data_IF_915792410291
#
_entry.id   IF_915792410291
#
_cell.length_a   1.000
_cell.length_b   1.000
_cell.length_c   1.000
_cell.angle_alpha   90.00
_cell.angle_beta   90.00
_cell.angle_gamma   90.00
#
_symmetry.space_group_name_H-M   'P 1'
#
loop_
_entity.id
_entity.type
_entity.pdbx_description
1 polymer ?
#
# COMPACT_ATOMS: atom_id res chain seq x y z
N UNK A 1 20.97 -9.41 13.41
CA UNK A 1 20.77 -8.53 11.98
C UNK A 1 21.80 -7.62 11.74
N UNK A 2 22.91 -7.74 10.42
CA UNK A 2 23.27 -6.60 9.69
C UNK A 2 22.28 -6.05 8.87
N UNK A 3 23.56 -5.22 8.34
CA UNK A 3 22.71 -4.32 6.73
C UNK A 3 22.63 -4.74 5.45
N UNK A 4 23.06 -6.14 5.60
CA UNK A 4 22.67 -7.21 4.47
C UNK A 4 21.43 -8.02 4.93
N UNK A 5 21.06 -8.73 6.02
CA UNK A 5 19.69 -8.85 6.11
C UNK A 5 18.61 -8.04 6.00
N UNK A 6 18.81 -6.60 6.58
CA UNK A 6 18.00 -5.65 6.37
C UNK A 6 17.63 -5.56 4.47
N UNK A 7 18.95 -5.27 3.50
CA UNK A 7 18.97 -5.25 2.39
C UNK A 7 17.56 -6.62 1.81
N UNK A 8 17.95 -7.36 2.14
CA UNK A 8 17.47 -8.84 1.87
C UNK A 8 15.72 -8.63 1.79
N UNK A 9 15.66 -8.29 3.17
CA UNK A 9 13.68 -7.86 4.09
C UNK A 9 13.49 -6.80 2.91
N UNK A 10 14.50 -5.44 2.39
CA UNK A 10 13.72 -4.66 1.75
C UNK A 10 13.39 -5.15 0.63
N UNK A 11 14.23 -5.98 -0.49
CA UNK A 11 14.14 -6.62 -1.72
C UNK A 11 12.66 -7.48 -1.82
N UNK A 12 12.71 -8.88 -0.52
CA UNK A 12 11.29 -8.99 -0.45
C UNK A 12 10.36 -8.36 -0.36
N UNK A 13 9.99 -7.13 0.40
CA UNK A 13 9.41 -6.20 0.10
C UNK A 13 9.06 -5.38 -1.03
N UNK A 14 10.03 -5.35 -1.42
CA UNK A 14 9.71 -4.39 -2.87
C UNK A 14 9.83 -5.67 -3.89
N UNK A 15 9.43 -6.60 -3.53
CA UNK A 15 8.92 -7.84 -4.77
C UNK A 15 7.03 -7.84 -4.95
N UNK A 16 6.69 -7.71 -3.29
CA UNK A 16 5.39 -8.18 -3.41
C UNK A 16 4.95 -6.71 -2.92
N UNK A 17 4.98 -5.54 -2.18
CA UNK A 17 4.60 -4.28 -2.05
C UNK A 17 4.61 -3.78 -3.33
N UNK A 18 4.40 -2.26 -2.91
CA UNK A 18 4.46 -0.99 -3.50
C UNK A 18 6.15 -0.78 -4.54
N UNK A 19 6.29 -0.72 -5.31
CA UNK A 19 7.41 -0.63 -6.01
C UNK A 19 7.97 0.74 -6.03
N UNK A 20 9.44 1.17 -4.86
CA UNK A 20 10.05 1.97 -4.84
C UNK A 20 11.56 1.97 -5.51
N UNK A 21 11.99 2.33 -6.46
CA UNK A 21 12.78 2.15 -6.47
C UNK A 21 14.40 2.39 -6.19
N UNK A 22 13.86 3.40 -5.90
CA UNK A 22 15.09 4.57 -4.76
C UNK A 22 15.45 3.88 -3.38
N UNK A 23 14.51 2.56 -3.15
CA UNK A 23 14.41 2.60 -1.44
C UNK A 23 16.36 1.25 -1.19
N UNK A 24 15.99 0.58 -2.08
CA UNK A 24 17.57 -0.37 -1.94
C UNK A 24 18.67 1.06 -1.77
N UNK A 25 18.17 1.64 -3.33
CA UNK A 25 19.84 2.71 -3.22
C UNK A 25 20.22 3.20 -1.94
N UNK A 26 19.10 3.81 -0.83
CA UNK A 26 18.72 4.43 0.37
C UNK A 26 19.75 3.40 1.00
N UNK A 27 19.20 2.07 1.61
CA UNK A 27 19.18 1.16 2.66
C UNK A 27 20.94 0.77 2.57
N UNK A 28 21.25 0.73 1.01
CA UNK A 28 22.93 -0.05 0.76
C UNK A 28 23.44 1.63 0.66
N UNK A 29 23.26 2.36 1.27
CA UNK A 29 23.82 3.79 1.85
C UNK A 29 23.84 4.19 3.16
N UNK A 30 23.32 3.41 3.74
CA UNK A 30 23.91 3.48 5.72
C UNK A 30 25.30 3.02 5.75
N UNK A 31 25.78 3.13 6.85
CA UNK A 31 27.34 2.77 6.94
C UNK A 31 26.88 1.25 7.76
N UNK A 32 27.33 -0.03 7.48
CA UNK A 32 27.27 -0.92 8.18
C UNK A 32 27.93 -1.09 9.14
N UNK A 33 28.25 -0.65 10.22
CA UNK A 33 28.54 -0.15 11.68
C UNK A 33 27.74 0.53 12.44
N UNK A 34 27.66 1.55 11.78
CA UNK A 34 26.17 2.04 12.17
C UNK A 34 24.67 2.02 12.09
N UNK A 35 24.47 0.59 11.22
CA UNK A 35 23.45 0.48 10.98
C UNK A 35 23.18 -0.54 11.95
N UNK A 36 24.28 -1.49 12.34
CA UNK A 36 24.29 -2.29 13.03
C UNK A 36 24.09 -2.27 14.73
N UNK A 37 24.59 -0.98 15.22
CA UNK A 37 24.69 -0.32 16.24
C UNK A 37 23.28 0.23 16.59
N UNK A 38 22.54 0.68 15.25
CA UNK A 38 21.08 1.42 15.40
C UNK A 38 20.27 0.20 15.41
N UNK A 39 20.63 -0.95 14.65
CA UNK A 39 19.50 -1.99 14.64
C UNK A 39 19.59 -2.72 16.30
N UNK A 40 20.69 -2.64 16.99
CA UNK A 40 21.12 -3.42 18.29
C UNK A 40 20.59 -2.49 19.56
N UNK A 41 20.57 -1.12 19.13
CA UNK A 41 19.87 -0.37 20.48
C UNK A 41 18.28 -0.66 19.77
N UNK A 42 17.64 -0.91 18.83
CA UNK A 42 16.48 -0.94 18.75
C UNK A 42 15.84 -1.90 19.67
N UNK A 43 16.79 -3.05 18.89
CA UNK A 43 16.27 -4.31 20.10
C UNK A 43 16.49 -4.66 21.31
N UNK A 44 17.51 -3.79 22.01
CA UNK A 44 17.44 -3.58 23.33
C UNK A 44 16.19 -2.73 23.94
N UNK A 45 15.98 -1.54 23.14
CA UNK A 45 15.02 -1.23 23.77
C UNK A 45 13.34 -2.01 23.82
N UNK A 46 13.28 -2.46 22.80
CA UNK A 46 12.45 -3.56 21.95
C UNK A 46 12.33 -4.57 23.49
N UNK A 47 13.49 -5.57 23.52
CA UNK A 47 13.37 -6.34 24.58
C UNK A 47 13.38 -5.48 26.34
N UNK A 48 13.44 -4.52 26.60
CA UNK A 48 13.57 -4.16 28.11
C UNK A 48 12.34 -3.49 28.44
N UNK A 49 11.00 -3.03 27.69
CA UNK A 49 9.45 -2.69 27.65
C UNK A 49 8.65 -3.14 26.58
N UNK A 50 9.16 -3.60 25.57
CA UNK A 50 7.95 -4.25 24.77
C UNK A 50 7.72 -3.17 23.68
N UNK A 51 8.21 -2.07 24.02
CA UNK A 51 7.62 -1.00 23.42
C UNK A 51 7.88 -0.49 21.61
N UNK A 52 7.34 -1.34 20.97
CA UNK A 52 7.07 -1.20 19.55
C UNK A 52 7.19 0.58 18.95
N UNK A 53 6.30 0.83 19.87
CA UNK A 53 7.04 2.36 19.01
C UNK A 53 8.11 3.69 18.80
N UNK A 54 8.18 3.22 20.51
CA UNK A 54 10.26 3.88 20.64
C UNK A 54 11.30 3.18 19.57
N UNK A 55 10.71 1.86 19.64
CA UNK A 55 11.30 0.97 18.77
C UNK A 55 11.68 1.29 17.33
N UNK A 56 10.21 1.77 16.80
CA UNK A 56 10.24 2.24 15.51
C UNK A 56 10.87 3.78 15.34
N UNK A 57 10.73 4.45 16.16
CA UNK A 57 11.09 5.56 16.11
C UNK A 57 12.88 5.45 16.37
N UNK A 58 13.97 4.55 16.65
CA UNK A 58 15.40 4.55 16.16
C UNK A 58 15.30 3.36 15.15
N UNK A 59 14.38 2.57 14.72
CA UNK A 59 14.63 2.10 13.44
C UNK A 59 14.70 3.01 12.45
N UNK A 60 14.13 3.53 12.31
CA UNK A 60 13.50 4.91 11.40
C UNK A 60 14.71 5.80 11.03
N UNK A 61 15.77 5.84 11.94
CA UNK A 61 17.09 6.70 11.81
C UNK A 61 17.86 6.35 10.46
N UNK A 62 17.56 4.79 10.22
CA UNK A 62 18.45 4.26 9.04
C UNK A 62 17.79 4.81 7.83
N UNK A 63 18.54 5.03 7.12
CA UNK A 63 18.07 6.12 5.85
C UNK A 63 17.52 4.46 4.72
N UNK A 64 16.36 5.02 4.26
CA UNK A 64 15.69 4.29 3.48
C UNK A 64 14.50 3.55 4.43
N UNK A 65 14.45 3.00 6.00
CA UNK A 65 13.40 2.51 6.70
C UNK A 65 12.83 3.97 7.07
N UNK A 66 11.32 3.61 6.78
CA UNK A 66 10.22 4.17 6.75
C UNK A 66 9.99 3.33 7.90
N UNK A 67 8.75 3.57 8.79
CA UNK A 67 8.06 2.76 10.18
C UNK A 67 7.14 1.53 9.52
N UNK A 68 6.75 1.36 7.92
CA UNK A 68 6.59 0.20 7.79
C UNK A 68 7.18 -0.97 7.03
N UNK A 69 8.97 -0.43 6.85
CA UNK A 69 9.95 -1.47 7.03
C UNK A 69 10.48 -1.70 8.27
N UNK A 70 10.58 -0.61 9.11
CA UNK A 70 10.97 -0.98 10.90
C UNK A 70 10.03 -1.64 10.93
N UNK A 71 8.69 -1.97 11.04
CA UNK A 71 7.46 -2.57 11.70
C UNK A 71 8.06 -4.55 11.14
N UNK A 72 9.01 -4.16 9.91
CA UNK A 72 9.18 -5.23 9.04
C UNK A 72 10.19 -6.05 10.04
N UNK A 73 11.22 -5.19 9.95
CA UNK A 73 12.12 -5.62 11.04
C UNK A 73 12.13 -5.93 12.28
N UNK A 74 11.45 -5.37 12.97
CA UNK A 74 10.68 -5.84 14.21
C UNK A 74 9.70 -7.35 14.48
N UNK A 75 8.50 -7.48 13.65
CA UNK A 75 8.02 -8.72 13.07
C UNK A 75 8.91 -9.92 12.69
N UNK A 76 9.95 -9.82 12.17
CA UNK A 76 10.97 -11.08 12.09
C UNK A 76 11.89 -10.97 13.20
N UNK A 77 11.83 -9.56 14.00
CA UNK A 77 12.81 -10.10 15.69
C UNK A 77 11.43 -11.17 16.46
N UNK A 78 10.55 -10.31 16.59
CA UNK A 78 9.21 -10.78 17.13
C UNK A 78 7.68 -10.92 16.26
N UNK A 79 7.55 -12.08 15.68
CA UNK A 79 6.51 -12.51 14.63
C UNK A 79 5.38 -12.70 15.42
N UNK A 80 5.40 -13.01 17.29
CA UNK A 80 4.09 -13.26 17.89
C UNK A 80 3.81 -11.99 18.31
N UNK A 81 4.15 -10.74 18.93
CA UNK A 81 3.78 -9.76 19.32
C UNK A 81 3.35 -8.77 18.60
N UNK A 82 4.42 -8.59 17.64
CA UNK A 82 4.59 -7.47 16.38
C UNK A 82 4.02 -7.41 14.91
N UNK A 83 3.02 -6.51 14.82
CA UNK A 83 2.34 -6.26 13.09
C UNK A 83 3.69 -6.05 12.42
N UNK A 84 3.92 -6.65 11.24
CA UNK A 84 4.24 -5.87 10.23
C UNK A 84 2.91 -5.04 9.48
N UNK A 85 3.69 -3.27 9.39
CA UNK A 85 2.76 -2.71 8.40
C UNK A 85 2.35 -3.08 7.03
N UNK A 86 1.82 -4.62 6.91
CA UNK A 86 1.34 -4.95 5.11
C UNK A 86 0.38 -3.49 5.15
N UNK A 87 0.44 -3.58 3.52
CA UNK A 87 -1.20 -2.96 3.05
C UNK A 87 -2.13 -3.74 3.76
N UNK A 88 -2.08 -5.37 3.33
CA UNK A 88 -3.49 -5.83 3.26
C UNK A 88 -3.69 -5.75 5.26
N UNK A 89 -2.86 -5.58 6.06
CA UNK A 89 -3.47 -5.89 6.90
C UNK A 89 -4.09 -4.12 7.65
N UNK A 90 -3.46 -3.38 6.91
CA UNK A 90 -4.07 -2.07 7.49
C UNK A 90 -5.12 -1.59 6.57
N UNK A 91 -5.38 -2.26 5.40
CA UNK A 91 -6.79 -2.46 4.43
C UNK A 91 -8.23 -3.13 5.53
N UNK A 92 -7.70 -4.47 5.73
CA UNK A 92 -8.69 -5.62 6.45
C UNK A 92 -9.40 -4.40 7.68
N UNK A 93 -8.20 -4.14 8.58
CA UNK A 93 -8.44 -3.82 9.59
C UNK A 93 -8.81 -2.60 9.94
N UNK A 94 -8.30 -1.43 9.42
CA UNK A 94 -8.49 -0.05 9.37
C UNK A 94 -9.19 0.48 8.26
N UNK A 95 -9.61 -0.27 7.36
CA UNK A 95 -10.17 0.43 6.25
C UNK A 95 -11.69 -0.28 5.90
N UNK A 96 -11.47 -1.55 6.74
CA UNK A 96 -13.22 -2.33 6.52
C UNK A 96 -13.02 -3.41 5.13
N UNK A 97 -11.28 -3.67 5.12
CA UNK A 97 -11.60 -3.92 3.78
C UNK A 97 -11.22 -3.53 2.55
N UNK A 98 -11.37 -2.27 2.59
CA UNK A 98 -11.25 -1.16 1.46
C UNK A 98 -9.66 -0.65 0.89
N UNK A 99 -9.73 -1.00 -0.24
CA UNK A 99 -8.11 -0.73 -0.43
C UNK A 99 -7.77 1.02 -0.69
N UNK A 100 -7.72 1.34 0.40
CA UNK A 100 -7.69 2.96 0.56
C UNK A 100 -6.55 3.45 0.14
N UNK A 101 -6.32 4.77 0.04
CA UNK A 101 -4.54 5.22 -0.24
C UNK A 101 -3.51 5.47 1.43
N UNK A 102 -2.56 4.55 1.70
CA UNK A 102 -1.86 4.25 2.57
C UNK A 102 -0.90 5.42 2.39
N UNK A 103 -0.28 6.26 3.38
CA UNK A 103 0.65 6.92 3.64
C UNK A 103 2.07 6.13 4.44
N UNK A 104 1.55 5.34 5.14
CA UNK A 104 2.92 4.90 5.49
C UNK A 104 3.51 5.69 7.01
N UNK A 105 2.58 6.24 7.90
CA UNK A 105 3.25 7.14 8.96
C UNK A 105 2.89 6.38 10.27
N UNK A 106 3.78 6.93 10.96
CA UNK A 106 3.56 6.49 12.22
C UNK A 106 2.34 6.53 12.83
N UNK A 107 1.39 7.33 12.67
CA UNK A 107 0.03 7.36 13.11
C UNK A 107 -1.15 6.10 13.21
N UNK A 108 -0.87 6.28 11.48
CA UNK A 108 -1.47 5.10 10.55
C UNK A 108 -0.73 3.41 11.08
N UNK A 109 0.35 3.33 11.83
CA UNK A 109 0.88 2.52 12.12
C UNK A 109 0.67 2.19 13.65
N UNK A 110 0.42 3.35 14.34
CA UNK A 110 -0.27 3.38 15.96
C UNK A 110 -1.68 2.75 15.65
N UNK A 111 -2.52 3.22 14.88
CA UNK A 111 -4.18 2.94 14.68
C UNK A 111 -4.06 1.10 14.30
N UNK A 112 -3.29 0.60 13.60
CA UNK A 112 -2.97 -0.85 12.69
C UNK A 112 -2.36 -1.40 14.45
N UNK A 113 -1.99 -1.09 15.08
CA UNK A 113 -1.06 -1.47 16.87
C UNK A 113 -2.86 -2.31 17.43
N UNK A 114 -3.23 -0.75 17.20
CA UNK A 114 -4.88 -0.57 18.25
C UNK A 114 -5.99 -2.02 17.98
N UNK A 115 -6.14 -1.92 16.03
CA UNK A 115 -7.02 -3.09 16.04
C UNK A 115 -6.62 -4.40 16.10
N UNK A 116 -4.58 -4.61 16.03
CA UNK A 116 -4.43 -5.76 16.16
C UNK A 116 -4.65 -6.49 18.11
N UNK A 117 -4.17 -5.70 19.00
CA UNK A 117 -4.15 -5.63 20.31
C UNK A 117 -5.89 -6.03 20.50
N UNK A 118 -6.59 -5.18 20.32
CA UNK A 118 -8.22 -5.41 20.35
C UNK A 118 -8.59 -7.17 19.66
N UNK A 119 -7.98 -7.43 18.42
CA UNK A 119 -8.04 -8.80 18.34
C UNK A 119 -7.72 -9.77 18.47
N UNK A 120 -6.67 -9.56 19.04
CA UNK A 120 -5.65 -10.48 19.96
C UNK A 120 -5.92 -10.59 21.27
N UNK A 121 -6.66 -9.28 22.10
CA UNK A 121 -7.15 -9.59 23.03
C UNK A 121 -8.80 -10.01 22.91
N UNK A 122 -9.44 -10.18 22.21
CA UNK A 122 -10.79 -10.72 21.72
C UNK A 122 -10.49 -12.10 21.59
N UNK A 123 -9.51 -12.24 20.47
CA UNK A 123 -9.38 -13.93 20.39
C UNK A 123 -8.37 -15.02 20.15
N UNK A 124 -6.94 -14.24 21.29
CA UNK A 124 -5.61 -14.61 21.94
C UNK A 124 -4.59 -15.21 20.60
N UNK A 125 -5.00 -14.49 19.30
CA UNK A 125 -3.88 -14.82 18.52
C UNK A 125 -2.37 -14.34 18.67
N UNK A 126 -1.86 -14.52 17.03
CA UNK A 126 -0.70 -14.10 17.30
C UNK A 126 -0.72 -12.91 16.01
N UNK A 127 0.16 -11.86 15.63
CA UNK A 127 0.12 -11.17 15.18
C UNK A 127 0.42 -11.95 13.81
N UNK A 128 1.57 -12.44 13.76
CA UNK A 128 1.55 -13.04 11.98
C UNK A 128 0.79 -14.14 11.89
N UNK A 129 -0.07 -14.73 12.81
CA UNK A 129 -1.51 -15.23 12.25
C UNK A 129 -2.60 -13.95 11.80
N UNK A 130 -2.36 -13.03 12.00
CA UNK A 130 -3.58 -11.63 11.83
C UNK A 130 -3.05 -11.66 10.60
N UNK A 131 -1.46 -11.52 10.44
CA UNK A 131 -1.37 -10.98 8.44
C UNK A 131 -1.55 -12.30 7.78
N UNK A 132 -1.11 -13.30 7.84
CA UNK A 132 -1.64 -14.53 7.51
C UNK A 132 -3.26 -14.19 6.57
N UNK A 133 -3.96 -14.06 7.62
CA UNK A 133 -5.13 -14.06 7.39
C UNK A 133 -5.78 -12.29 6.30
N UNK A 134 -5.36 -11.80 6.80
CA UNK A 134 -5.07 -10.30 5.98
C UNK A 134 -4.84 -10.29 5.01
N UNK A 135 -3.78 -11.35 4.47
CA UNK A 135 -3.28 -11.55 3.09
C UNK A 135 -3.98 -12.75 2.45
N UNK A 136 -4.44 -13.64 3.07
CA UNK A 136 -5.63 -14.20 2.38
C UNK A 136 -6.92 -13.34 1.92
N UNK A 137 -7.17 -12.81 2.95
CA UNK A 137 -8.93 -12.31 2.68
C UNK A 137 -8.45 -11.09 2.03
N UNK A 138 -7.45 -10.58 1.92
CA UNK A 138 -7.05 -9.52 1.01
C UNK A 138 -7.06 -9.47 -0.88
N UNK A 139 -6.08 -10.86 -0.59
CA UNK A 139 -6.17 -11.17 -2.08
C UNK A 139 -6.87 -12.53 -2.72
N UNK A 140 -8.01 -12.59 -2.23
CA UNK A 140 -9.29 -13.42 -2.96
C UNK A 140 -9.29 -12.60 -4.23
N UNK A 141 -9.83 -13.23 -5.03
CA UNK A 141 -10.09 -12.68 -6.19
C UNK A 141 -11.57 -12.66 -6.10
N UNK A 142 -12.31 -11.52 -6.60
CA UNK A 142 -13.80 -11.26 -6.24
C UNK A 142 -14.65 -12.53 -5.60
N UNK A 143 -14.74 -12.49 -4.12
CA UNK A 143 -15.28 -12.11 -3.15
C UNK A 143 -16.73 -11.00 -3.57
N UNK A 144 -17.28 -10.57 -4.19
CA UNK A 144 -17.85 -9.69 -4.46
C UNK A 144 -18.95 -9.92 -3.54
N UNK A 145 -19.04 -8.39 -3.15
CA UNK A 145 -19.96 -8.14 -1.54
C UNK A 145 -21.27 -8.70 -1.82
N UNK A 146 -21.58 -9.94 -1.12
CA UNK A 146 -22.49 -10.25 -0.67
C UNK A 146 -23.60 -9.56 0.31
N UNK A 147 -24.27 -8.46 -0.16
CA UNK A 147 -25.53 -7.93 1.17
C UNK A 147 -25.84 -8.86 1.83
N UNK A 148 -25.42 -8.79 2.89
CA UNK A 148 -26.38 -9.92 4.27
C UNK A 148 -27.68 -9.33 4.60
N UNK A 149 -28.58 -8.92 3.67
CA UNK A 149 -29.89 -8.60 3.82
C UNK A 149 -30.50 -9.98 4.58
N UNK A 150 -31.33 -9.74 5.50
CA UNK A 150 -32.12 -10.88 5.64
C UNK A 150 -33.25 -10.98 4.97
N UNK A 151 -33.75 -12.10 4.64
CA UNK A 151 -34.88 -12.51 3.65
C UNK A 151 -36.13 -12.21 3.99
N UNK A 152 -36.91 -11.42 3.33
CA UNK A 152 -38.25 -11.22 3.86
C UNK A 152 -39.00 -12.59 2.71
N UNK A 153 -40.09 -13.30 3.80
CA UNK A 153 -41.03 -14.31 3.15
C UNK A 153 -41.77 -14.07 2.15
N UNK A 154 -41.77 -14.75 1.14
CA UNK A 154 -42.98 -14.75 0.36
C UNK A 154 -44.11 -14.37 0.37
N UNK A 155 -44.86 -13.17 -0.14
CA UNK A 155 -46.35 -13.75 -0.84
C UNK A 155 -46.71 -12.89 -1.86
N UNK A 156 -47.28 -13.93 -2.10
CA UNK A 156 -47.51 -13.96 -3.86
C UNK A 156 -48.89 -13.29 -3.93
N UNK A 157 -49.39 -12.20 -4.96
CA UNK A 157 -50.94 -12.15 -5.56
C UNK A 157 -50.46 -11.62 -6.94
N UNK A 158 -52.02 -12.14 -7.58
CA UNK A 158 -51.95 -11.54 -9.19
C UNK A 158 -52.58 -10.27 -9.72
N UNK A 159 -52.27 -10.42 -10.76
CA UNK A 159 -52.81 -9.52 -11.56
C UNK A 159 -52.88 -8.15 -11.79
N UNK A 160 -53.71 -7.65 -13.10
CA UNK A 160 -53.97 -7.67 -14.40
C UNK A 160 -53.83 -6.38 -15.22
N UNK A 161 -54.22 -6.33 -16.66
CA UNK A 161 -53.90 -5.38 -17.43
C UNK A 161 -53.56 -4.11 -17.44
N UNK A 162 -52.62 -3.20 -17.90
CA UNK A 162 -53.07 -2.78 -19.65
C UNK A 162 -53.51 -1.06 -19.20
N UNK A 163 -53.09 -0.39 -20.41
CA UNK A 163 -52.92 -0.47 -21.19
C UNK A 163 -51.99 0.88 -21.85
N UNK A 164 -51.51 0.89 -23.25
CA UNK A 164 -51.11 2.12 -24.24
C UNK A 164 -50.10 2.83 -23.99
N UNK A 165 -49.25 3.44 -24.78
CA UNK A 165 -49.34 3.76 -26.32
C UNK A 165 -48.08 4.23 -26.81
N UNK A 166 -47.11 4.18 -27.92
CA UNK A 166 -46.41 5.17 -28.88
C UNK A 166 -45.20 5.69 -28.29
N UNK A 167 -43.63 5.80 -28.51
CA UNK A 167 -43.53 5.77 -30.22
C UNK A 167 -42.31 6.16 -30.02
N UNK A 168 -41.16 5.46 -31.27
CA UNK A 168 -39.65 5.77 -31.74
C UNK A 168 -39.06 7.29 -31.52
N UNK A 169 -38.12 7.46 -31.46
CA UNK A 169 -37.40 6.40 -32.54
C UNK A 169 -35.58 6.86 -32.09
N UNK A 170 -34.58 6.32 -32.63
CA UNK A 170 -33.06 6.28 -32.40
C UNK A 170 -32.59 8.11 -32.69
N UNK A 171 -31.34 8.15 -32.28
CA UNK A 171 -29.94 7.56 -32.90
C UNK A 171 -28.72 8.49 -32.19
N UNK A 172 -27.67 6.85 -32.06
CA UNK A 172 -26.10 7.56 -32.05
C UNK A 172 -25.71 7.58 -33.21
N UNK A 173 -24.29 7.81 -33.26
CA UNK A 173 -23.48 8.08 -32.71
C UNK A 173 -22.61 9.48 -33.30
N UNK A 174 -20.94 10.12 -32.33
CA UNK A 174 -19.79 10.82 -32.93
C UNK A 174 -19.17 11.66 -32.40
N UNK A 175 -18.16 11.40 -31.44
CA UNK A 175 -16.51 11.61 -32.10
C UNK A 175 -15.70 13.14 -32.37
N UNK A 176 -14.97 13.08 -31.14
CA UNK A 176 -13.76 13.87 -31.06
C UNK A 176 -13.53 15.51 -31.38
N UNK A 177 -12.95 16.14 -30.04
CA UNK A 177 -11.80 16.88 -30.09
C UNK A 177 -11.85 18.09 -30.36
N UNK A 178 -11.77 19.24 -29.66
CA UNK A 178 -10.15 19.99 -29.53
C UNK A 178 -9.89 21.35 -30.25
N UNK A 179 -9.84 22.60 -29.91
CA UNK A 179 -9.10 23.33 -30.01
C UNK A 179 -9.21 24.42 -29.14
N UNK A 180 -7.98 24.80 -28.76
CA UNK A 180 -7.81 26.45 -28.08
C UNK A 180 -6.64 27.57 -28.52
N UNK A 181 -7.11 28.68 -28.18
CA UNK A 181 -6.56 29.94 -28.74
C UNK A 181 -6.58 31.06 -27.77
N UNK A 182 -5.55 32.06 -28.20
CA UNK A 182 -4.69 32.47 -28.58
C UNK A 182 -3.89 33.58 -28.41
N UNK A 183 -2.12 33.02 -28.02
CA UNK A 183 -1.06 34.08 -28.08
C UNK A 183 -1.61 35.09 -26.69
N UNK A 184 -0.34 36.38 -26.57
CA UNK A 184 1.58 35.72 -26.74
C UNK A 184 2.13 36.44 -25.38
N UNK A 185 3.59 37.08 -25.45
CA UNK A 185 4.53 37.26 -26.81
C UNK A 185 5.97 37.24 -26.42
N UNK A 186 7.21 37.82 -25.74
CA UNK A 186 8.21 38.17 -26.02
C UNK A 186 8.79 38.55 -24.68
N UNK A 187 9.92 38.72 -24.65
CA UNK A 187 11.33 38.58 -25.10
C UNK A 187 12.15 37.85 -24.05
N UNK A 188 13.39 37.34 -24.76
CA UNK A 188 14.13 36.99 -25.68
C UNK A 188 15.73 36.88 -25.55
N UNK A 189 16.82 36.84 -26.48
CA UNK A 189 18.24 36.85 -26.16
C UNK A 189 19.37 35.55 -25.78
N UNK A 190 19.76 34.86 -26.83
CA UNK A 190 20.67 33.89 -26.87
C UNK A 190 21.74 33.80 -25.62
N UNK A 191 22.51 32.70 -26.31
CA UNK A 191 23.10 31.66 -27.09
C UNK A 191 24.01 30.54 -26.54
N UNK A 192 24.04 29.40 -26.76
CA UNK A 192 24.97 28.73 -27.14
C UNK A 192 24.68 27.10 -27.82
N UNK A 193 25.53 26.56 -28.05
CA UNK A 193 24.64 25.19 -29.34
C UNK A 193 24.89 23.55 -28.63
N UNK A 194 24.32 23.16 -29.08
CA UNK A 194 24.68 21.38 -29.32
C UNK A 194 25.23 21.03 -30.55
N UNK A 195 25.66 19.59 -30.47
CA UNK A 195 25.39 18.66 -31.40
C UNK A 195 23.98 17.56 -30.60
N UNK A 196 23.38 17.26 -31.50
CA UNK A 196 22.12 16.10 -31.09
C UNK A 196 22.69 14.49 -31.35
N UNK A 197 22.41 13.60 -30.40
CA UNK A 197 22.24 12.17 -31.34
C UNK A 197 21.18 11.59 -31.15
N UNK A 198 20.94 10.63 -32.03
CA UNK A 198 19.27 10.36 -32.81
C UNK A 198 18.88 8.89 -32.62
N UNK A 199 18.18 8.75 -31.48
CA UNK A 199 17.21 7.42 -31.37
C UNK A 199 17.16 6.73 -32.31
N UNK A 200 17.69 5.67 -32.50
CA UNK A 200 17.73 4.48 -33.46
C UNK A 200 15.86 3.75 -33.43
N UNK A 201 15.52 3.38 -34.91
CA UNK A 201 14.13 2.47 -35.01
C UNK A 201 14.76 1.41 -35.55
N UNK A 202 14.03 -0.08 -34.55
CA UNK A 202 14.00 -1.08 -35.26
C UNK A 202 13.29 -1.06 -36.92
N UNK A 203 13.24 -1.84 -37.97
CA UNK A 203 12.86 -2.40 -38.77
C UNK A 203 12.46 -3.77 -38.69
N UNK A 204 11.29 -3.97 -39.09
CA UNK A 204 10.63 -5.43 -39.42
C UNK A 204 11.42 -5.99 -40.86
N UNK A 205 11.39 -7.14 -40.52
CA UNK A 205 11.23 -8.76 -41.26
C UNK A 205 10.69 -9.47 -41.22
#
# INVERSE_FOLDING_TARGET
MTIDDVKTLVEWKLRHGKFRPTLMKLVSSNDPDDAQNVIKQAIEVYDEKTDTVTTLDVLTKLRGIGPATASLLLAVHDASRVIFFADEAFWWLCCSGKQSPIKYNAKEYRMLCSEVDDLRNRIGVKASDIEKVAYVLMKQPDQTEQPHDAAPVKKEKEGTSASATATATATTPATKRKADAKETKKADNVTKEQPSLRRSKRVKS
#
